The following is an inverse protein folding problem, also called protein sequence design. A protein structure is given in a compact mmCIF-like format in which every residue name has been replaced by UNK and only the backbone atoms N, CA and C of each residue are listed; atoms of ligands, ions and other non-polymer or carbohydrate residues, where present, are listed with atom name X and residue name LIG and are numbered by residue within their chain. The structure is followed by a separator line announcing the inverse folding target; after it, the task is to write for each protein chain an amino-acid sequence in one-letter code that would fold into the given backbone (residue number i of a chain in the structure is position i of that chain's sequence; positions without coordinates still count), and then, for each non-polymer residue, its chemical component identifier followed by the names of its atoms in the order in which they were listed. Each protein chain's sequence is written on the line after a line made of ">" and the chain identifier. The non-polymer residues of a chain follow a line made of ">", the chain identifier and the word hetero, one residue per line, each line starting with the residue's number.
data_IF_433216000758
#
_entry.id   IF_433216000758
#
_cell.length_a   1.000
_cell.length_b   1.000
_cell.length_c   1.000
_cell.angle_alpha   90.00
_cell.angle_beta   90.00
_cell.angle_gamma   90.00
#
_symmetry.space_group_name_H-M   'P 1'
#
loop_
_entity.id
_entity.type
_entity.pdbx_description
1 polymer ?
#
# COMPACT_ATOMS: atom_id res chain seq x y z
N UNK A 1 16.15 1.10 15.04
CA UNK A 1 14.92 0.42 14.84
C UNK A 1 13.72 1.30 15.64
N UNK A 2 13.72 2.04 16.50
CA UNK A 2 12.56 3.33 17.19
C UNK A 2 12.42 4.63 16.02
N UNK A 3 13.40 5.29 15.42
CA UNK A 3 13.98 6.77 14.63
C UNK A 3 12.69 6.14 13.40
N UNK A 4 13.00 5.16 12.62
CA UNK A 4 12.46 4.98 11.52
C UNK A 4 10.49 5.01 11.74
N UNK A 5 10.37 4.29 11.95
CA UNK A 5 8.70 4.26 12.76
C UNK A 5 8.46 5.27 13.22
N UNK A 6 8.93 6.42 14.65
CA UNK A 6 9.10 7.65 15.08
C UNK A 6 8.87 8.64 14.10
N UNK A 7 9.46 8.85 12.76
CA UNK A 7 9.28 9.33 11.89
C UNK A 7 8.12 9.71 11.06
N UNK A 8 7.42 8.26 11.39
CA UNK A 8 6.30 7.91 10.31
C UNK A 8 5.05 8.20 11.24
N UNK A 9 5.41 8.46 12.93
CA UNK A 9 4.62 8.83 13.91
C UNK A 9 4.37 10.39 13.86
N UNK A 10 5.35 10.76 13.64
CA UNK A 10 5.26 12.24 13.22
C UNK A 10 4.79 13.22 12.53
N UNK A 11 5.04 12.23 10.92
CA UNK A 11 4.64 12.29 9.19
C UNK A 11 3.44 12.42 10.04
N UNK A 12 2.34 11.44 10.44
CA UNK A 12 1.15 11.15 10.60
C UNK A 12 0.30 12.30 11.41
N UNK A 13 1.25 12.43 12.72
CA UNK A 13 0.62 13.69 13.82
C UNK A 13 0.49 14.97 12.39
N UNK A 14 1.36 15.44 12.00
CA UNK A 14 1.88 16.40 11.27
C UNK A 14 1.13 16.41 9.94
N UNK A 15 0.47 15.51 9.69
CA UNK A 15 -0.40 15.48 8.30
C UNK A 15 -1.97 15.72 9.07
N UNK A 16 -2.16 15.17 10.44
CA UNK A 16 -3.52 15.76 11.02
C UNK A 16 -3.88 17.20 11.44
N UNK A 17 -2.15 17.80 11.70
CA UNK A 17 -2.52 19.20 12.07
C UNK A 17 -2.45 20.28 11.17
N UNK A 18 -2.12 19.66 9.85
CA UNK A 18 -1.88 20.38 8.90
C UNK A 18 -2.94 20.47 7.55
N UNK A 19 -3.52 19.59 7.87
CA UNK A 19 -4.57 18.91 6.57
C UNK A 19 -4.55 18.43 5.21
N UNK A 20 -2.99 18.04 5.24
CA UNK A 20 -2.29 17.94 4.08
C UNK A 20 -2.53 16.52 3.95
N UNK A 21 -3.19 15.97 3.72
CA UNK A 21 -4.02 14.64 3.60
C UNK A 21 -3.48 13.92 2.39
N UNK A 22 -3.11 15.23 1.48
CA UNK A 22 -2.63 14.27 0.12
C UNK A 22 -1.53 13.08 0.01
N UNK A 23 -1.04 12.83 1.26
CA UNK A 23 0.71 11.93 1.06
C UNK A 23 -0.08 10.78 2.18
N UNK A 24 -1.26 10.73 2.87
CA UNK A 24 -1.28 10.06 4.19
C UNK A 24 -1.47 8.92 3.61
N UNK A 25 -2.17 8.60 2.71
CA UNK A 25 -2.40 7.10 2.43
C UNK A 25 -0.66 6.81 1.95
N UNK A 26 0.26 6.91 1.43
CA UNK A 26 1.75 6.45 1.13
C UNK A 26 2.47 6.62 2.94
N UNK A 27 2.25 7.52 3.58
CA UNK A 27 3.40 7.41 4.68
C UNK A 27 2.19 6.23 5.47
N UNK A 28 0.86 5.61 5.68
CA UNK A 28 0.64 4.53 6.16
C UNK A 28 0.42 3.47 5.37
N UNK A 29 1.21 3.25 4.20
CA UNK A 29 2.06 2.28 3.40
C UNK A 29 3.64 1.88 3.82
N UNK A 30 4.03 2.95 4.07
CA UNK A 30 5.49 2.87 4.18
C UNK A 30 5.75 2.41 5.56
N UNK A 31 4.84 2.84 6.41
CA UNK A 31 4.36 2.38 8.03
C UNK A 31 4.17 0.76 7.70
N UNK A 32 3.22 0.01 7.45
CA UNK A 32 2.91 -1.42 6.95
C UNK A 32 4.27 -1.95 6.59
N UNK A 33 5.03 -1.11 5.85
CA UNK A 33 5.53 -1.82 5.35
C UNK A 33 6.87 -2.04 5.90
N UNK A 34 7.25 -0.96 7.16
CA UNK A 34 8.18 -1.47 7.70
C UNK A 34 8.09 -1.69 9.01
N UNK A 35 6.98 -2.19 9.50
CA UNK A 35 5.87 -3.02 11.00
C UNK A 35 6.16 -4.69 10.00
N UNK A 36 6.08 -4.78 8.53
CA UNK A 36 6.28 -6.28 7.98
C UNK A 36 7.61 -6.43 8.05
N UNK A 37 8.80 -5.35 8.20
CA UNK A 37 10.46 -5.74 7.91
C UNK A 37 10.41 -5.94 9.88
N UNK A 38 10.03 -5.45 10.50
CA UNK A 38 10.25 -5.93 11.78
C UNK A 38 9.17 -6.74 12.43
N UNK A 39 8.78 -7.63 11.87
CA UNK A 39 7.70 -8.97 12.41
C UNK A 39 6.14 -8.44 12.47
N UNK A 40 5.93 -7.09 12.94
CA UNK A 40 4.98 -6.79 13.17
C UNK A 40 3.78 -6.97 12.48
N UNK A 41 3.07 -8.23 11.77
CA UNK A 41 2.64 -8.44 10.50
C UNK A 41 0.73 -8.09 10.78
N UNK A 42 0.15 -8.11 11.97
CA UNK A 42 -1.26 -7.63 12.26
C UNK A 42 -1.34 -6.13 11.91
N UNK A 43 -0.45 -5.18 12.82
CA UNK A 43 -0.06 -4.15 12.68
C UNK A 43 0.09 -3.43 11.09
N UNK A 44 0.96 -4.08 10.43
CA UNK A 44 1.43 -4.12 8.92
C UNK A 44 -0.23 -4.13 8.20
N UNK A 45 -0.89 -5.10 8.49
CA UNK A 45 -2.00 -5.26 7.72
C UNK A 45 -2.92 -3.97 7.93
N UNK A 46 -3.37 -3.79 9.47
CA UNK A 46 -3.67 -2.82 9.92
C UNK A 46 -3.33 -1.38 9.39
N UNK A 47 -2.19 -1.06 9.14
CA UNK A 47 -1.89 0.03 8.72
C UNK A 47 -2.08 0.10 6.88
N UNK A 48 -1.75 -0.88 6.31
CA UNK A 48 -1.90 -1.20 4.77
C UNK A 48 -3.91 -0.66 4.70
N UNK A 49 -3.92 -1.50 5.22
CA UNK A 49 -6.57 -1.43 5.42
C UNK A 49 -6.34 0.27 5.37
N UNK A 50 -5.96 1.05 6.54
CA UNK A 50 -6.19 2.20 6.54
C UNK A 50 -5.53 2.81 5.23
N UNK A 51 -4.27 3.06 4.93
CA UNK A 51 -4.08 3.78 3.89
C UNK A 51 -4.69 3.39 2.46
N UNK A 52 -5.56 1.84 2.60
CA UNK A 52 -5.90 1.76 1.33
C UNK A 52 -7.60 2.32 1.22
N UNK A 53 -8.29 2.48 2.32
CA UNK A 53 -9.58 3.39 2.83
C UNK A 53 -9.14 4.84 2.57
N UNK A 54 -8.20 5.53 2.87
CA UNK A 54 -7.62 6.62 2.85
C UNK A 54 -7.10 7.12 0.94
N UNK A 55 -6.50 6.40 0.45
CA UNK A 55 -6.44 6.23 -1.37
C UNK A 55 -7.87 6.27 -1.63
N UNK A 56 -8.72 5.55 -1.66
CA UNK A 56 -9.88 5.49 -2.33
C UNK A 56 -10.77 6.62 -1.86
N UNK A 57 -10.77 6.98 -0.55
CA UNK A 57 -11.42 8.52 -0.68
C UNK A 57 -10.82 9.65 -1.06
N UNK A 58 -9.55 9.25 -1.38
CA UNK A 58 -9.24 10.73 -2.38
C UNK A 58 -8.64 10.71 -3.35
N UNK A 59 -9.09 9.65 -4.18
CA UNK A 59 -9.20 9.10 -5.42
C UNK A 59 -8.08 8.60 -5.86
N UNK A 60 -6.89 8.98 -5.34
CA UNK A 60 -5.80 8.62 -5.55
C UNK A 60 -5.70 7.50 -6.16
N UNK A 61 -5.80 6.94 -7.73
CA UNK A 61 -5.25 5.55 -8.18
C UNK A 61 -4.26 5.41 -8.46
N UNK A 62 -2.87 5.86 -8.14
CA UNK A 62 -1.68 5.54 -8.02
C UNK A 62 -1.49 5.37 -6.28
N UNK A 63 -2.06 6.44 -5.65
CA UNK A 63 -2.02 5.20 -4.27
C UNK A 63 -2.21 3.83 -3.79
N UNK A 64 -3.35 3.78 -4.22
CA UNK A 64 -4.38 2.92 -4.51
C UNK A 64 -3.30 1.69 -4.76
N UNK A 65 -3.08 2.21 -6.00
CA UNK A 65 -1.66 0.26 -6.55
C UNK A 65 -1.09 0.15 -5.89
N UNK A 66 -0.14 1.32 -5.93
CA UNK A 66 0.81 0.97 -4.19
C UNK A 66 0.84 0.43 -2.77
N UNK A 67 -0.74 0.87 -2.19
CA UNK A 67 -1.10 -0.42 -1.43
C UNK A 67 -1.71 -1.66 -1.56
N UNK A 68 -2.11 -1.28 -2.38
CA UNK A 68 -2.77 -3.17 -3.01
C UNK A 68 -1.51 -3.62 -3.42
N UNK A 69 -0.62 -3.57 -3.99
CA UNK A 69 0.75 -4.38 -4.25
C UNK A 69 1.31 -4.54 -3.00
N UNK A 70 1.38 -3.82 -1.84
CA UNK A 70 1.78 -4.30 -0.64
C UNK A 70 1.08 -5.29 0.21
N UNK A 71 -0.01 -5.03 0.06
CA UNK A 71 -1.09 -5.78 0.83
C UNK A 71 -1.09 -6.94 -0.13
N UNK A 72 -1.18 -7.43 -1.24
CA UNK A 72 -1.14 -8.67 -2.03
C UNK A 72 0.17 -9.49 -2.05
N UNK A 73 1.22 -8.47 -1.90
CA UNK A 73 2.68 -9.41 -0.92
C UNK A 73 2.20 -9.75 0.26
N UNK A 74 1.42 -9.13 1.33
CA UNK A 74 1.53 -9.59 2.31
C UNK A 74 0.47 -11.32 2.23
N UNK A 75 -0.79 -10.78 1.38
CA UNK A 75 -1.63 -12.11 0.99
C UNK A 75 -0.54 -13.50 0.68
N UNK A 76 -0.27 -12.99 -0.48
CA UNK A 76 0.59 -13.36 -0.91
C UNK A 76 1.33 -14.87 -0.24
N UNK A 77 2.20 -14.26 0.56
CA UNK A 77 3.38 -14.84 1.47
C UNK A 77 2.37 -15.52 2.47
N UNK A 78 1.37 -15.83 2.84
CA UNK A 78 0.46 -15.99 3.62
C UNK A 78 -0.89 -17.27 2.46
N UNK A 79 -0.18 -17.48 1.88
CA UNK A 79 -0.86 -18.54 1.04
C UNK A 79 -2.34 -18.23 0.54
N UNK A 80 -3.02 -16.78 0.57
CA UNK A 80 -4.05 -16.15 0.37
C UNK A 80 -3.74 -15.37 -1.35
N UNK A 81 -3.40 -16.46 -2.86
CA UNK A 81 -3.00 -15.64 -3.64
C UNK A 81 -4.71 -15.23 -4.18
N UNK A 82 -5.35 -15.84 -4.13
CA UNK A 82 -7.02 -15.49 -5.09
C UNK A 82 -7.17 -13.98 -4.37
N UNK A 83 -7.03 -14.01 -3.16
CA UNK A 83 -7.26 -12.25 -2.57
C UNK A 83 -6.51 -11.33 -2.70
N UNK A 84 -5.35 -11.67 -2.87
CA UNK A 84 -4.20 -10.80 -3.75
C UNK A 84 -4.83 -10.55 -4.74
N UNK A 85 -5.08 -11.39 -5.87
CA UNK A 85 -5.26 -10.99 -7.02
C UNK A 85 -6.59 -10.08 -7.36
N UNK A 86 -7.45 -10.65 -6.40
CA UNK A 86 -8.89 -9.72 -6.66
C UNK A 86 -9.07 -8.83 -6.01
N UNK A 87 -7.82 -8.40 -4.92
CA UNK A 87 -7.32 -6.84 -4.89
C UNK A 87 -6.90 -6.16 -5.64
N UNK A 88 -5.93 -6.82 -6.40
CA UNK A 88 -5.09 -6.12 -7.57
C UNK A 88 -5.29 -5.79 -8.45
N UNK A 89 -5.69 -7.19 -9.37
CA UNK A 89 -6.34 -6.88 -10.53
C UNK A 89 -7.07 -5.93 -11.36
N UNK A 90 -8.46 -5.62 -10.32
CA UNK A 90 -9.29 -4.01 -10.65
C UNK A 90 -8.45 -2.82 -10.50
N UNK A 91 -7.69 -2.79 -9.93
CA UNK A 91 -6.70 -2.03 -10.07
C UNK A 91 -5.95 -1.26 -10.77
N UNK A 92 -4.96 -2.65 -11.30
CA UNK A 92 -4.19 -2.22 -11.73
C UNK A 92 -4.96 -2.22 -13.85
N UNK A 93 -6.22 -2.69 -14.42
CA UNK A 93 -7.25 -2.61 -14.95
C UNK A 93 -7.84 -1.32 -15.50
N UNK A 94 -7.24 -0.31 -14.19
CA UNK A 94 -8.16 0.97 -14.34
C UNK A 94 -7.34 1.96 -15.20
N UNK A 95 -5.99 1.55 -15.23
CA UNK A 95 -4.78 2.03 -15.73
C UNK A 95 -4.99 2.04 -17.52
N UNK A 96 -5.13 3.07 -18.09
CA UNK A 96 -4.68 2.85 -19.46
C UNK A 96 -3.67 3.32 -20.13
N UNK A 97 -3.13 4.42 -19.34
CA UNK A 97 -1.91 5.01 -19.73
C UNK A 97 -0.78 4.51 -18.41
N UNK A 98 0.92 4.82 -18.72
CA UNK A 98 1.69 4.79 -17.84
C UNK A 98 2.26 3.13 -17.38
N UNK A 99 1.81 2.22 -18.08
CA UNK A 99 2.61 1.31 -17.91
C UNK A 99 4.31 1.26 -18.24
N UNK A 100 4.33 2.09 -18.60
CA UNK A 100 5.97 2.06 -18.64
C UNK A 100 6.64 3.13 -17.13
N UNK A 101 6.07 3.24 -16.45
CA UNK A 101 6.26 3.91 -14.91
C UNK A 101 6.51 1.88 -14.35
N UNK A 102 7.62 2.62 -13.16
CA UNK A 102 7.76 1.31 -11.94
C UNK A 102 6.91 0.70 -11.33
N UNK A 103 5.88 1.57 -11.06
CA UNK A 103 4.55 1.02 -10.34
C UNK A 103 3.87 -0.11 -11.37
N UNK A 104 3.70 0.02 -12.25
CA UNK A 104 2.65 -0.43 -12.94
C UNK A 104 3.57 -1.85 -13.56
N UNK A 105 4.97 -1.43 -13.70
CA UNK A 105 5.35 -2.40 -14.49
C UNK A 105 5.31 -3.90 -13.35
N UNK A 106 5.67 -3.41 -11.87
CA UNK A 106 5.80 -4.22 -10.79
C UNK A 106 4.54 -4.67 -10.10
N UNK A 107 3.70 -4.31 -10.20
CA UNK A 107 1.93 -4.38 -10.34
C UNK A 107 1.84 -5.53 -11.33
N UNK A 108 1.82 -5.56 -12.84
CA UNK A 108 2.13 -6.37 -13.56
C UNK A 108 2.72 -7.70 -13.39
N UNK A 109 4.25 -7.95 -13.01
CA UNK A 109 4.91 -8.37 -12.64
C UNK A 109 4.08 -9.44 -11.17
N UNK A 110 3.63 -8.82 -10.28
CA UNK A 110 3.20 -9.32 -9.01
C UNK A 110 1.98 -9.98 -9.60
N UNK A 111 0.68 -9.72 -10.26
CA UNK A 111 -0.18 -10.44 -11.02
C UNK A 111 0.11 -11.87 -11.33
N UNK A 112 1.48 -11.78 -12.19
CA UNK A 112 1.89 -12.94 -13.16
C UNK A 112 1.82 -13.93 -12.09
N UNK A 113 2.67 -13.72 -10.76
CA UNK A 113 2.91 -14.00 -9.79
C UNK A 113 1.81 -14.97 -8.49
N UNK A 114 0.97 -14.42 -8.98
CA UNK A 114 -0.25 -14.46 -8.55
C UNK A 114 -1.33 -15.03 -8.90
N UNK A 115 -0.97 -15.71 -10.42
CA UNK A 115 -1.68 -16.71 -11.23
C UNK A 115 -1.18 -18.17 -11.06
#
# INVERSE_FOLDING_TARGET
>A
MQGSLSAIGNANDLIAETGEYLWQADVLRIEGELRLLFGASMEAEASLVQALEIARKQRAKSFELRVAMSMARLWRDRGKRNEARELLAPIYGWFTEGFDTRDLKEAKALLEELT
#
